data_IF_449516764106
#
_entry.id   IF_449516764106
#
_cell.length_a   1.000
_cell.length_b   1.000
_cell.length_c   1.000
_cell.angle_alpha   90.00
_cell.angle_beta   90.00
_cell.angle_gamma   90.00
#
_symmetry.space_group_name_H-M   'P 1'
#
loop_
_entity.id
_entity.type
_entity.pdbx_description
1 polymer ?
#
# COMPACT_ATOMS: atom_id res chain seq x y z
N UNK A 1 -33.99 -29.42 -24.41
CA UNK A 1 -32.84 -29.45 -25.11
C UNK A 1 -32.29 -29.54 -26.14
N UNK A 2 -33.37 -29.64 -27.11
CA UNK A 2 -33.02 -29.86 -28.36
C UNK A 2 -32.33 -28.08 -28.82
N UNK A 3 -32.89 -26.80 -28.33
CA UNK A 3 -32.39 -25.34 -28.96
C UNK A 3 -30.85 -25.26 -28.31
N UNK A 4 -30.19 -25.94 -27.66
CA UNK A 4 -29.16 -25.62 -26.58
C UNK A 4 -28.31 -27.03 -27.72
N UNK A 5 -28.64 -27.92 -28.14
CA UNK A 5 -27.89 -29.07 -28.86
C UNK A 5 -27.81 -28.85 -30.72
N UNK A 6 -28.88 -27.77 -31.01
CA UNK A 6 -28.72 -27.18 -32.25
C UNK A 6 -27.78 -26.14 -32.13
N UNK A 7 -27.54 -24.98 -31.24
CA UNK A 7 -27.16 -24.25 -31.15
C UNK A 7 -25.43 -24.65 -31.03
N UNK A 8 -25.03 -25.69 -30.51
CA UNK A 8 -23.48 -26.13 -30.44
C UNK A 8 -23.10 -27.07 -31.70
N UNK A 9 -24.15 -26.83 -32.17
CA UNK A 9 -24.37 -27.82 -33.88
C UNK A 9 -24.02 -27.09 -34.55
N UNK A 10 -24.35 -25.86 -34.71
CA UNK A 10 -24.09 -24.42 -35.49
C UNK A 10 -22.83 -23.91 -35.77
N UNK A 11 -22.50 -23.99 -33.98
CA UNK A 11 -21.58 -23.09 -33.81
C UNK A 11 -20.02 -23.99 -33.96
N UNK A 12 -20.25 -24.71 -34.06
CA UNK A 12 -18.95 -26.22 -34.55
C UNK A 12 -19.06 -26.10 -35.86
N UNK A 13 -19.58 -25.93 -36.23
CA UNK A 13 -20.16 -26.33 -38.34
C UNK A 13 -17.99 -25.25 -38.80
N UNK A 14 -18.02 -24.24 -38.54
CA UNK A 14 -17.08 -23.34 -38.33
C UNK A 14 -16.17 -23.15 -37.25
N UNK A 15 -15.32 -24.73 -37.30
CA UNK A 15 -14.69 -24.91 -35.88
C UNK A 15 -13.33 -23.63 -35.76
N UNK A 16 -12.85 -23.34 -37.19
CA UNK A 16 -11.67 -22.28 -37.32
C UNK A 16 -12.64 -20.34 -36.93
N UNK A 17 -13.03 -20.33 -37.18
CA UNK A 17 -14.03 -18.96 -36.38
C UNK A 17 -14.57 -18.64 -35.37
N UNK A 18 -15.50 -20.23 -34.86
CA UNK A 18 -15.99 -19.85 -33.61
C UNK A 18 -14.53 -19.77 -32.53
N UNK A 19 -13.47 -20.90 -32.86
CA UNK A 19 -12.63 -20.88 -32.12
C UNK A 19 -11.99 -19.07 -32.12
N UNK A 20 -11.44 -18.76 -32.85
CA UNK A 20 -11.44 -17.21 -33.14
C UNK A 20 -11.54 -16.45 -31.94
N UNK A 21 -12.92 -16.38 -32.66
CA UNK A 21 -13.97 -15.68 -31.31
C UNK A 21 -14.10 -16.25 -30.21
N UNK A 22 -13.95 -16.92 -29.58
CA UNK A 22 -14.26 -17.24 -28.31
C UNK A 22 -12.61 -17.16 -27.92
N UNK A 23 -11.54 -17.82 -28.42
CA UNK A 23 -10.11 -17.30 -27.87
C UNK A 23 -10.13 -15.50 -27.64
N UNK A 24 -10.51 -14.80 -28.96
CA UNK A 24 -10.19 -12.83 -28.87
C UNK A 24 -11.12 -12.67 -27.52
N UNK A 25 -12.42 -13.67 -27.10
CA UNK A 25 -13.32 -13.00 -25.58
C UNK A 25 -12.14 -13.52 -24.58
N UNK A 26 -11.62 -14.72 -24.33
CA UNK A 26 -10.95 -15.22 -23.29
C UNK A 26 -9.66 -14.55 -23.39
N UNK A 27 -8.67 -14.12 -24.38
CA UNK A 27 -7.68 -12.90 -24.22
C UNK A 27 -8.41 -11.75 -23.47
N UNK A 28 -9.03 -11.23 -23.75
CA UNK A 28 -9.54 -9.59 -23.54
C UNK A 28 -9.85 -9.91 -21.72
N UNK A 29 -10.54 -11.02 -21.55
CA UNK A 29 -11.27 -11.44 -20.15
C UNK A 29 -9.66 -11.58 -19.69
N UNK A 30 -8.78 -12.43 -19.89
CA UNK A 30 -7.47 -12.81 -19.11
C UNK A 30 -6.81 -11.71 -19.09
N UNK A 31 -6.63 -10.56 -20.04
CA UNK A 31 -5.72 -9.75 -19.60
C UNK A 31 -6.51 -8.49 -18.83
N UNK A 32 -7.55 -8.41 -18.63
CA UNK A 32 -8.54 -7.82 -18.01
C UNK A 32 -8.26 -8.05 -16.25
N UNK A 33 -8.31 -9.43 -16.10
CA UNK A 33 -8.10 -10.23 -14.46
C UNK A 33 -6.80 -10.03 -14.41
N UNK A 34 -6.11 -10.37 -15.08
CA UNK A 34 -4.43 -10.14 -14.47
C UNK A 34 -3.99 -8.46 -14.58
N UNK A 35 -4.69 -7.65 -15.26
CA UNK A 35 -4.55 -6.34 -14.51
C UNK A 35 -4.91 -5.75 -13.47
N UNK A 36 -6.09 -6.64 -13.06
CA UNK A 36 -6.98 -6.47 -12.24
C UNK A 36 -6.52 -6.84 -10.69
N UNK A 37 -5.76 -8.40 -11.08
CA UNK A 37 -4.97 -8.95 -9.98
C UNK A 37 -3.63 -8.18 -9.91
N UNK A 38 -2.79 -7.63 -11.08
CA UNK A 38 -1.87 -7.19 -10.84
C UNK A 38 -2.24 -5.38 -9.56
N UNK A 39 -3.34 -5.05 -10.11
CA UNK A 39 -3.13 -3.58 -9.44
C UNK A 39 -3.93 -3.59 -7.94
N UNK A 40 -4.84 -5.17 -7.72
CA UNK A 40 -4.80 -5.51 -6.01
C UNK A 40 -3.91 -6.17 -5.49
N UNK A 41 -3.21 -6.56 -6.13
CA UNK A 41 -1.62 -7.12 -5.08
C UNK A 41 -1.08 -6.25 -5.16
N UNK A 42 -0.92 -5.00 -5.84
CA UNK A 42 0.40 -4.03 -5.46
C UNK A 42 -0.95 -2.90 -4.17
N UNK A 43 -1.80 -2.98 -4.45
CA UNK A 43 -2.75 -2.18 -3.64
C UNK A 43 -3.04 -3.01 -2.28
N UNK A 44 -2.89 -4.08 -2.13
CA UNK A 44 -3.35 -4.68 -1.03
C UNK A 44 -1.94 -4.68 0.50
N UNK A 45 -1.01 -4.31 -0.60
CA UNK A 45 0.02 -3.76 0.67
C UNK A 45 -0.38 -2.10 1.38
N UNK A 46 -1.19 -1.84 0.48
CA UNK A 46 -1.72 -0.24 1.00
C UNK A 46 -3.08 -0.03 2.24
N UNK A 47 -3.95 -1.44 1.56
CA UNK A 47 -5.38 -1.78 2.12
C UNK A 47 -5.11 -2.62 3.59
N UNK A 48 -3.93 -3.04 3.73
CA UNK A 48 -3.14 -3.53 5.09
C UNK A 48 -3.19 -2.44 5.69
N UNK A 49 -2.66 -0.86 5.00
CA UNK A 49 -2.73 0.29 6.11
C UNK A 49 -4.13 0.61 6.71
N UNK A 50 -4.28 0.67 8.13
CA UNK A 50 -5.73 1.45 8.56
C UNK A 50 -6.22 1.99 7.25
N UNK A 51 -7.49 1.95 7.47
CA UNK A 51 -8.45 2.81 6.64
C UNK A 51 -8.96 3.96 7.21
N UNK A 52 -8.62 4.23 8.66
CA UNK A 52 -8.71 5.21 9.58
C UNK A 52 -7.31 5.95 9.80
N UNK A 53 -6.53 6.10 9.12
CA UNK A 53 -5.20 7.28 9.02
C UNK A 53 -5.01 7.93 7.52
N UNK A 54 -4.79 9.15 7.92
CA UNK A 54 -4.78 10.13 6.85
C UNK A 54 -2.89 10.65 7.03
N UNK A 55 -2.50 10.44 5.58
CA UNK A 55 -1.01 10.90 5.58
C UNK A 55 -1.01 12.53 4.94
N UNK A 56 -0.81 13.54 5.21
CA UNK A 56 -0.65 14.51 5.03
C UNK A 56 1.25 15.26 4.52
N UNK A 57 1.42 15.84 3.30
CA UNK A 57 2.72 16.09 2.68
C UNK A 57 2.53 17.33 2.22
N UNK A 58 3.64 17.72 2.15
CA UNK A 58 3.95 19.18 1.63
C UNK A 58 3.71 18.98 0.25
N UNK A 59 3.18 20.05 -0.18
CA UNK A 59 2.73 19.96 -1.62
C UNK A 59 3.32 19.90 -2.83
N UNK A 60 4.76 20.57 -2.55
CA UNK A 60 5.74 20.63 -3.20
C UNK A 60 6.49 19.22 -3.46
N UNK A 61 6.69 18.77 -2.52
CA UNK A 61 7.63 17.11 -2.08
C UNK A 61 7.78 17.07 -0.88
N UNK A 62 7.98 15.46 -0.74
CA UNK A 62 8.33 14.86 0.63
C UNK A 62 9.63 15.34 0.80
N UNK A 63 10.20 15.75 0.73
CA UNK A 63 11.72 16.56 1.16
C UNK A 63 11.81 17.90 1.63
N UNK A 64 10.61 18.51 1.65
CA UNK A 64 10.36 19.71 1.81
C UNK A 64 9.16 19.62 3.21
N UNK A 65 9.73 19.31 4.18
CA UNK A 65 9.48 19.78 5.71
C UNK A 65 8.00 20.01 6.16
N UNK A 66 6.96 20.32 6.45
CA UNK A 66 5.84 20.58 6.64
C UNK A 66 6.07 21.51 7.96
N UNK A 67 5.32 22.85 8.38
CA UNK A 67 5.67 23.53 9.50
C UNK A 67 4.96 23.34 10.76
N UNK A 68 5.83 23.20 11.69
CA UNK A 68 5.27 22.42 13.16
C UNK A 68 3.86 22.54 13.71
N UNK A 69 3.51 24.24 13.01
CA UNK A 69 2.23 25.11 13.74
C UNK A 69 1.38 23.97 13.10
N UNK A 70 1.21 23.08 12.15
CA UNK A 70 0.10 22.93 11.54
C UNK A 70 0.07 20.95 12.23
N UNK A 71 0.50 20.47 12.82
CA UNK A 71 0.17 19.23 13.99
C UNK A 71 -0.65 19.96 15.13
N UNK A 72 -0.92 21.09 15.48
CA UNK A 72 -1.92 21.34 16.41
C UNK A 72 -2.94 22.09 15.46
N UNK A 73 -2.83 22.34 14.29
CA UNK A 73 -4.17 22.80 13.75
C UNK A 73 -4.80 21.28 12.83
N UNK A 74 -4.23 20.56 13.02
CA UNK A 74 -4.54 19.08 12.30
C UNK A 74 -5.42 18.52 13.75
N UNK A 75 -5.03 18.70 15.01
CA UNK A 75 -5.17 17.87 16.03
C UNK A 75 -6.86 18.36 16.60
N UNK A 76 -7.43 19.62 16.10
CA UNK A 76 -8.38 20.32 16.37
C UNK A 76 -9.45 20.10 15.48
N UNK A 77 -8.96 18.96 14.06
CA UNK A 77 -10.50 18.56 12.78
C UNK A 77 -11.00 17.74 13.71
N UNK A 78 -12.29 17.77 13.60
CA UNK A 78 -13.33 17.32 14.57
C UNK A 78 -12.99 15.66 13.87
N UNK A 79 -12.59 14.63 14.49
CA UNK A 79 -12.48 13.04 14.21
C UNK A 79 -11.23 12.83 14.00
N UNK A 80 -10.36 13.64 14.29
CA UNK A 80 -8.98 13.60 14.53
C UNK A 80 -8.48 12.97 15.76
N UNK A 81 -8.18 11.56 16.37
CA UNK A 81 -7.87 11.09 17.25
C UNK A 81 -6.34 10.92 17.63
N UNK A 82 -5.54 11.42 17.36
CA UNK A 82 -3.93 11.76 17.10
C UNK A 82 -3.52 12.13 16.00
N UNK A 83 -2.28 12.86 15.97
CA UNK A 83 -1.00 13.16 14.87
C UNK A 83 0.11 13.13 15.35
N UNK A 84 0.69 12.28 14.22
CA UNK A 84 2.12 11.93 14.78
C UNK A 84 3.23 12.63 13.61
N UNK A 85 3.96 13.15 13.88
CA UNK A 85 5.19 13.87 12.76
C UNK A 85 6.18 12.57 12.19
N UNK A 86 6.19 12.58 10.84
CA UNK A 86 7.50 11.76 10.37
C UNK A 86 7.80 12.23 9.05
N UNK A 87 9.58 12.49 8.95
CA UNK A 87 10.03 13.61 8.84
C UNK A 87 11.01 12.74 7.56
N UNK A 88 10.74 12.56 6.30
CA UNK A 88 11.74 11.73 5.57
C UNK A 88 13.25 12.78 5.57
N UNK A 89 14.31 11.92 6.07
CA UNK A 89 15.78 12.25 5.46
C UNK A 89 16.54 11.71 4.71
N UNK A 90 16.24 10.69 3.84
CA UNK A 90 16.62 10.40 2.49
C UNK A 90 18.13 9.62 3.18
N UNK A 91 18.03 9.01 4.29
CA UNK A 91 19.29 8.17 4.16
C UNK A 91 19.50 7.17 4.03
N UNK A 92 21.21 7.31 3.66
CA UNK A 92 21.78 5.55 3.13
C UNK A 92 21.75 4.59 3.84
N UNK A 93 21.72 2.99 3.70
CA UNK A 93 21.35 1.68 4.25
C UNK A 93 22.91 0.74 3.34
N UNK A 94 24.25 1.27 4.19
CA UNK A 94 25.11 0.62 3.66
C UNK A 94 25.75 1.03 1.73
N UNK A 95 24.69 1.17 1.30
CA UNK A 95 24.88 1.01 -0.32
C UNK A 95 23.69 2.24 -0.70
N UNK A 96 23.26 2.75 -1.51
CA UNK A 96 22.17 3.64 -2.17
C UNK A 96 21.47 2.52 -3.02
N UNK A 97 21.64 1.22 -3.33
CA UNK A 97 21.24 0.15 -3.95
C UNK A 97 20.25 -0.13 -2.91
N UNK A 98 20.78 -0.55 -1.88
CA UNK A 98 19.70 -0.71 -0.86
C UNK A 98 18.62 0.05 -0.31
N UNK A 99 17.94 0.97 -1.32
CA UNK A 99 16.93 1.97 -0.80
C UNK A 99 16.13 1.49 -0.21
N UNK A 100 15.35 2.27 1.09
CA UNK A 100 14.47 2.02 1.69
C UNK A 100 14.15 3.22 2.30
N UNK A 101 12.52 3.74 2.71
CA UNK A 101 12.32 4.96 3.15
C UNK A 101 12.57 4.91 4.58
N UNK A 102 13.73 6.21 5.00
CA UNK A 102 13.71 5.85 6.39
C UNK A 102 13.20 7.94 7.32
N UNK A 103 12.67 7.25 8.04
CA UNK A 103 11.84 8.34 8.69
C UNK A 103 12.27 8.37 10.02
N UNK A 104 12.66 9.88 10.46
CA UNK A 104 12.61 10.70 11.59
C UNK A 104 11.15 10.57 12.32
N UNK A 105 10.25 10.11 13.39
CA UNK A 105 8.97 10.32 13.95
C UNK A 105 9.62 10.13 15.17
N UNK A 106 8.15 11.04 15.93
CA UNK A 106 7.75 10.93 17.31
C UNK A 106 7.46 9.34 17.89
N UNK A 107 8.49 9.43 18.64
CA UNK A 107 8.44 7.63 18.97
C UNK A 107 7.31 7.27 19.63
N UNK A 108 6.75 7.62 20.62
CA UNK A 108 5.51 7.06 21.20
C UNK A 108 4.19 7.66 20.47
N UNK A 109 3.86 8.66 19.90
CA UNK A 109 2.91 9.16 19.12
C UNK A 109 2.59 8.18 17.95
N UNK A 110 3.61 8.05 17.18
CA UNK A 110 3.65 7.42 15.85
C UNK A 110 3.37 5.97 16.42
N UNK A 111 4.21 4.92 17.41
CA UNK A 111 3.85 3.76 17.49
C UNK A 111 2.31 3.44 17.75
N UNK A 112 1.49 4.62 18.55
CA UNK A 112 0.17 4.47 19.14
C UNK A 112 -0.15 5.02 17.97
N UNK A 113 0.07 5.70 16.75
CA UNK A 113 -0.83 5.55 15.49
C UNK A 113 -0.83 4.24 14.52
N UNK A 114 0.16 3.72 15.27
CA UNK A 114 0.23 2.24 13.85
C UNK A 114 0.67 1.25 15.02
N UNK A 115 -0.62 0.62 15.19
CA UNK A 115 -1.02 -0.20 16.36
C UNK A 115 -0.49 -1.82 15.62
N UNK A 116 -0.62 -1.82 14.14
CA UNK A 116 -0.09 -3.06 13.07
C UNK A 116 1.11 -3.37 13.26
N UNK A 117 1.69 -2.55 14.04
CA UNK A 117 3.80 -2.65 14.05
C UNK A 117 3.25 -3.72 15.24
N UNK A 118 3.74 -5.16 14.57
CA UNK A 118 4.18 -6.14 15.81
C UNK A 118 5.11 -6.00 16.56
N UNK A 119 5.45 -5.30 17.67
CA UNK A 119 6.58 -5.13 19.04
C UNK A 119 7.02 -5.83 20.31
N UNK A 120 7.56 -6.07 20.80
CA UNK A 120 7.89 -6.60 21.98
C UNK A 120 8.04 -5.17 23.26
N UNK A 121 7.70 -5.33 24.34
CA UNK A 121 7.32 -4.69 25.01
C UNK A 121 8.92 -4.11 25.66
N UNK A 122 10.00 -5.02 25.33
CA UNK A 122 11.33 -4.19 25.38
C UNK A 122 11.60 -3.62 24.24
N UNK A 123 11.05 -4.07 22.92
CA UNK A 123 11.80 -3.41 21.48
C UNK A 123 10.83 -2.00 21.58
N UNK A 124 9.60 -1.82 22.31
CA UNK A 124 9.51 -0.24 22.36
C UNK A 124 9.98 0.67 23.32
N UNK A 125 10.26 -0.48 24.26
CA UNK A 125 11.14 0.90 25.39
C UNK A 125 12.72 0.90 24.80
N UNK A 126 13.22 -0.05 24.33
CA UNK A 126 14.23 0.16 23.96
C UNK A 126 14.47 1.32 23.06
N UNK A 127 13.58 1.67 22.16
CA UNK A 127 13.00 2.31 20.97
C UNK A 127 12.80 3.63 21.66
N UNK A 128 12.43 3.79 22.61
CA UNK A 128 11.99 5.18 23.61
C UNK A 128 12.86 5.61 24.17
N UNK A 129 13.98 5.00 24.52
CA UNK A 129 15.11 5.31 25.41
C UNK A 129 16.11 5.78 24.93
N UNK A 130 16.62 4.84 23.39
CA UNK A 130 17.52 5.52 22.75
C UNK A 130 17.29 6.44 21.68
N UNK A 131 18.13 7.40 21.63
CA UNK A 131 17.77 8.29 20.21
C UNK A 131 18.63 8.14 19.05
N UNK A 132 19.21 7.14 19.09
CA UNK A 132 19.50 6.45 17.74
C UNK A 132 18.97 4.95 17.47
N UNK A 133 18.37 4.71 18.03
CA UNK A 133 17.42 3.10 17.45
C UNK A 133 17.24 3.46 16.79
N UNK A 134 16.44 2.11 15.30
CA UNK A 134 15.94 2.59 14.90
C UNK A 134 14.45 1.16 14.63
N UNK A 135 13.58 1.45 14.13
CA UNK A 135 12.73 0.15 13.81
C UNK A 135 12.97 -0.50 12.42
N UNK A 136 13.07 -1.67 12.79
CA UNK A 136 13.43 -2.14 10.63
C UNK A 136 12.20 -3.47 10.84
N UNK A 137 11.40 -3.63 9.52
CA UNK A 137 10.91 -4.67 9.22
C UNK A 137 11.87 -5.78 8.88
N UNK A 138 11.23 -7.43 9.66
CA UNK A 138 11.41 -8.45 8.79
C UNK A 138 11.87 -8.81 7.66
N UNK A 139 11.52 -8.18 6.58
CA UNK A 139 11.63 -8.16 5.56
C UNK A 139 12.90 -7.08 4.31
N UNK A 140 13.38 -6.27 5.00
CA UNK A 140 14.15 -5.42 5.19
C UNK A 140 16.05 -6.13 4.47
#
# INVERSE_FOLDING_TARGET
MKILKLMFKNAMRHKLRSLLTALGIAIAIFAFSLLRTVIDAYFTGVNSSSSTRLVTRNRVSLAFSMPLAYEAKIAKVPGVTGVSIGQWFGGTYIDQKNFFAQFAVEPEKFLKLYPEYVLTEKEKADFFQQRNACIVGAKL
#
